data_IF_552140247904
#
_entry.id   IF_552140247904
#
_cell.length_a   1.000
_cell.length_b   1.000
_cell.length_c   1.000
_cell.angle_alpha   90.00
_cell.angle_beta   90.00
_cell.angle_gamma   90.00
#
_symmetry.space_group_name_H-M   'P 1'
#
loop_
_entity.id
_entity.type
_entity.pdbx_description
1 polymer ?
#
# COMPACT_ATOMS: atom_id res chain seq x y z
N UNK A 1 -28.58 -2.04 1.43
CA UNK A 1 -28.01 -1.68 2.11
C UNK A 1 -26.82 -1.58 1.46
N UNK A 2 -25.64 -1.00 1.78
CA UNK A 2 -24.60 -0.53 1.17
C UNK A 2 -23.57 -0.68 2.21
N UNK A 3 -22.46 -1.41 1.74
CA UNK A 3 -21.31 -1.70 2.33
C UNK A 3 -20.23 -0.64 2.61
N UNK A 4 -19.58 -0.57 3.70
CA UNK A 4 -18.77 1.10 3.47
C UNK A 4 -17.52 0.57 2.76
N UNK A 5 -16.86 -0.57 2.82
CA UNK A 5 -15.14 -1.00 2.49
C UNK A 5 -16.08 -0.92 1.20
N UNK A 6 -16.70 -2.24 0.62
CA UNK A 6 -16.98 -1.93 -0.62
C UNK A 6 -17.04 -0.75 -1.32
N UNK A 7 -17.84 0.14 -1.08
CA UNK A 7 -17.73 1.56 -1.45
C UNK A 7 -16.60 2.44 -1.63
N UNK A 8 -15.89 1.66 -0.73
CA UNK A 8 -14.40 2.69 -0.49
C UNK A 8 -13.52 1.88 -1.72
N UNK A 9 -13.94 0.47 -1.69
CA UNK A 9 -12.53 -0.19 -2.82
C UNK A 9 -13.49 0.40 -4.38
N UNK A 10 -15.08 0.85 -4.62
CA UNK A 10 -15.44 0.74 -5.46
C UNK A 10 -14.91 2.22 -6.29
N UNK A 11 -15.27 2.96 -5.16
CA UNK A 11 -14.41 4.03 -5.93
C UNK A 11 -13.07 4.24 -6.14
N UNK A 12 -12.36 3.53 -5.22
CA UNK A 12 -10.56 3.51 -5.91
C UNK A 12 -10.68 2.73 -7.12
N UNK A 13 -11.69 1.94 -7.45
CA UNK A 13 -11.37 1.24 -8.62
C UNK A 13 -11.51 2.40 -9.87
N UNK A 14 -12.10 3.26 -9.62
CA UNK A 14 -13.15 4.13 -10.91
C UNK A 14 -12.12 5.65 -10.65
N UNK A 15 -11.23 5.42 -9.60
CA UNK A 15 -10.39 6.96 -9.13
C UNK A 15 -9.69 7.65 -10.90
N UNK A 16 -9.26 6.79 -11.77
CA UNK A 16 -8.88 7.41 -13.08
C UNK A 16 -10.19 7.91 -13.87
N UNK A 17 -11.04 6.84 -13.60
CA UNK A 17 -12.47 7.67 -14.21
C UNK A 17 -13.20 8.84 -13.79
N UNK A 18 -12.63 9.08 -12.70
CA UNK A 18 -13.37 10.68 -11.46
C UNK A 18 -12.62 11.47 -12.05
N UNK A 19 -11.04 11.41 -12.00
CA UNK A 19 -9.73 11.76 -12.66
C UNK A 19 -10.37 12.64 -13.97
N UNK A 20 -10.40 11.84 -14.91
CA UNK A 20 -10.78 12.19 -16.47
C UNK A 20 -12.21 13.01 -16.23
N UNK A 21 -13.01 13.05 -15.48
CA UNK A 21 -14.45 14.01 -15.72
C UNK A 21 -14.17 14.91 -14.85
N UNK A 22 -13.58 15.35 -13.76
CA UNK A 22 -12.87 16.26 -13.48
C UNK A 22 -13.00 17.74 -14.04
N UNK A 23 -13.76 18.45 -13.67
CA UNK A 23 -13.23 19.82 -14.81
C UNK A 23 -12.04 20.51 -14.54
N UNK A 24 -11.35 20.48 -15.67
CA UNK A 24 -9.88 20.90 -15.56
C UNK A 24 -9.94 22.56 -15.34
N UNK A 25 -10.05 22.84 -14.12
CA UNK A 25 -9.65 24.17 -14.04
C UNK A 25 -8.20 24.19 -13.25
N UNK A 26 -7.63 25.30 -12.63
CA UNK A 26 -6.58 25.22 -11.64
C UNK A 26 -6.23 23.88 -10.81
N UNK A 27 -7.72 23.39 -10.24
CA UNK A 27 -7.62 22.53 -9.18
C UNK A 27 -8.65 21.48 -10.19
N UNK A 28 -8.18 19.94 -10.21
CA UNK A 28 -9.45 19.34 -10.64
C UNK A 28 -10.50 18.75 -9.48
N UNK A 29 -11.42 19.45 -9.11
CA UNK A 29 -12.46 19.28 -8.10
C UNK A 29 -13.68 18.16 -8.40
N UNK A 30 -14.17 17.10 -8.22
CA UNK A 30 -15.44 16.28 -8.17
C UNK A 30 -16.65 17.50 -7.29
N UNK A 31 -17.06 18.20 -8.47
CA UNK A 31 -18.73 18.68 -8.12
C UNK A 31 -19.63 17.86 -7.53
N UNK A 32 -20.30 18.64 -6.31
CA UNK A 32 -21.56 17.78 -6.05
C UNK A 32 -22.42 17.25 -6.87
N UNK A 33 -22.81 17.89 -8.07
CA UNK A 33 -23.93 17.04 -9.10
C UNK A 33 -22.70 16.02 -10.10
N UNK A 34 -21.98 16.24 -10.21
CA UNK A 34 -20.87 14.72 -10.51
C UNK A 34 -21.15 13.81 -9.43
N UNK A 35 -20.91 13.99 -8.33
CA UNK A 35 -20.81 13.12 -7.60
C UNK A 35 -22.00 12.02 -7.12
N UNK A 36 -23.74 13.07 -7.50
CA UNK A 36 -24.99 12.90 -7.34
C UNK A 36 -25.18 11.93 -8.37
N UNK A 37 -24.38 12.42 -9.63
CA UNK A 37 -25.13 11.85 -10.81
C UNK A 37 -23.99 10.52 -11.23
N UNK A 38 -23.27 9.73 -10.05
CA UNK A 38 -22.22 8.73 -9.94
C UNK A 38 -22.81 7.29 -10.11
N UNK A 39 -23.14 6.50 -10.93
CA UNK A 39 -23.95 5.74 -11.14
C UNK A 39 -22.97 4.07 -10.37
N UNK A 40 -23.70 3.88 -9.36
CA UNK A 40 -22.64 2.58 -8.64
C UNK A 40 -23.03 1.33 -9.04
N UNK A 41 -22.27 0.46 -9.53
CA UNK A 41 -22.45 -0.75 -9.15
C UNK A 41 -23.02 -1.75 -7.68
N UNK A 42 -24.46 -1.90 -7.76
CA UNK A 42 -24.80 -2.37 -5.95
C UNK A 42 -25.34 -3.76 -5.97
N UNK A 43 -23.88 -5.30 -6.15
CA UNK A 43 -24.55 -6.02 -5.80
C UNK A 43 -25.14 -6.79 -4.37
N UNK A 44 -25.61 -7.61 -4.62
CA UNK A 44 -26.45 -8.61 -2.84
C UNK A 44 -25.71 -7.90 -1.84
N UNK A 45 -25.75 -7.76 -0.63
CA UNK A 45 -25.50 -7.26 0.16
C UNK A 45 -24.15 -8.41 0.70
N UNK A 46 -24.64 -9.99 0.55
CA UNK A 46 -23.34 -10.89 0.94
C UNK A 46 -22.23 -10.59 -0.20
N UNK A 47 -22.59 -10.48 -1.24
CA UNK A 47 -21.64 -10.28 -2.55
C UNK A 47 -20.23 -9.21 -1.83
N UNK A 48 -21.21 -7.94 -1.75
CA UNK A 48 -20.51 -6.78 -1.56
C UNK A 48 -19.42 -6.91 -0.35
N UNK A 49 -19.62 -7.85 0.75
CA UNK A 49 -19.36 -8.55 1.94
C UNK A 49 -17.95 -8.83 1.59
N UNK A 50 -18.24 -9.92 0.91
CA UNK A 50 -17.13 -10.62 0.46
C UNK A 50 -16.35 -10.59 -0.65
N UNK A 51 -16.49 -9.41 -1.60
CA UNK A 51 -15.40 -8.94 -2.18
C UNK A 51 -14.75 -8.15 -1.41
N UNK A 52 -15.36 -6.69 -0.32
CA UNK A 52 -14.74 -6.14 0.71
C UNK A 52 -13.95 -6.95 1.56
N UNK A 53 -14.09 -8.42 1.70
CA UNK A 53 -13.39 -9.12 2.48
C UNK A 53 -12.60 -9.60 2.46
N UNK A 54 -12.22 -10.17 0.99
CA UNK A 54 -10.85 -10.24 0.20
C UNK A 54 -10.00 -9.09 -0.66
N UNK A 55 -10.42 -8.21 0.06
CA UNK A 55 -9.38 -6.86 -0.55
C UNK A 55 -9.31 -6.42 0.73
N UNK A 56 -9.86 -6.47 1.36
CA UNK A 56 -8.93 -6.18 3.01
C UNK A 56 -8.23 -7.22 3.33
N UNK A 57 -8.34 -8.41 3.30
CA UNK A 57 -7.34 -9.27 3.23
C UNK A 57 -5.96 -8.97 2.56
N UNK A 58 -6.27 -8.66 1.23
CA UNK A 58 -4.99 -8.06 0.17
C UNK A 58 -4.08 -6.99 0.99
N UNK A 59 -5.00 -6.01 1.34
CA UNK A 59 -4.23 -4.58 1.72
C UNK A 59 -3.44 -4.76 2.92
N UNK A 60 -4.24 -5.82 4.22
CA UNK A 60 -3.48 -6.21 5.38
C UNK A 60 -2.17 -6.79 5.11
N UNK A 61 -2.29 -7.52 4.04
CA UNK A 61 -0.86 -8.36 4.01
C UNK A 61 0.08 -7.75 3.04
N UNK A 62 -0.07 -6.25 2.42
CA UNK A 62 0.65 -5.38 1.67
C UNK A 62 0.70 -4.63 2.84
N UNK A 63 0.30 -3.82 3.67
CA UNK A 63 0.94 -3.41 4.92
C UNK A 63 1.65 -4.10 6.12
N UNK A 64 1.42 -5.27 6.54
CA UNK A 64 2.23 -6.04 7.10
C UNK A 64 3.73 -6.43 6.45
N UNK A 65 3.40 -6.42 5.14
CA UNK A 65 5.20 -6.89 4.02
C UNK A 65 5.62 -5.43 4.41
N UNK A 66 5.27 -4.42 4.49
CA UNK A 66 5.34 -2.99 4.08
C UNK A 66 6.25 -2.75 5.27
N UNK A 67 5.64 -3.02 6.65
CA UNK A 67 6.74 -2.99 8.16
C UNK A 67 7.49 -3.81 7.80
N UNK A 68 7.18 -4.86 7.59
CA UNK A 68 8.79 -6.23 7.50
C UNK A 68 9.53 -5.38 7.08
N UNK A 69 9.49 -5.11 5.95
CA UNK A 69 10.99 -4.21 5.10
C UNK A 69 11.14 -3.07 5.82
N UNK A 70 10.34 -2.48 6.04
CA UNK A 70 11.09 -1.15 6.90
C UNK A 70 11.94 -2.15 8.19
N UNK A 71 11.22 -2.81 9.21
CA UNK A 71 12.08 -2.96 10.32
C UNK A 71 13.20 -3.55 9.60
N UNK A 72 13.39 -4.38 8.45
CA UNK A 72 14.73 -5.41 8.05
C UNK A 72 15.77 -3.68 7.43
N UNK A 73 15.23 -2.81 6.85
CA UNK A 73 15.55 -1.98 6.33
C UNK A 73 16.10 -1.09 7.50
N UNK A 74 15.82 -1.23 8.81
CA UNK A 74 16.26 -0.10 9.77
C UNK A 74 17.11 -1.32 10.53
N UNK A 75 17.22 -2.41 10.89
CA UNK A 75 18.04 -2.94 11.56
C UNK A 75 19.26 -3.50 10.24
N UNK A 76 19.16 -3.31 9.18
CA UNK A 76 20.35 -3.35 8.22
C UNK A 76 20.94 -2.01 8.44
N UNK A 77 20.51 -0.63 8.80
CA UNK A 77 21.25 0.30 8.73
C UNK A 77 22.04 0.23 9.93
N UNK A 78 21.15 0.11 11.32
CA UNK A 78 21.90 -0.43 12.09
C UNK A 78 23.07 -1.13 12.64
N UNK A 79 22.69 -2.45 12.23
CA UNK A 79 24.29 -3.12 12.09
C UNK A 79 25.44 -2.61 11.41
N UNK A 80 24.68 -2.28 10.52
CA UNK A 80 26.27 -1.60 9.48
C UNK A 80 26.72 -0.54 9.89
N UNK A 81 25.84 0.73 10.58
CA UNK A 81 26.87 1.49 11.55
C UNK A 81 27.28 0.87 13.00
N UNK A 82 27.14 -0.25 13.67
CA UNK A 82 28.12 -1.16 14.21
C UNK A 82 29.16 -1.69 14.13
N UNK A 83 29.13 -2.07 12.54
CA UNK A 83 29.99 -2.37 11.79
C UNK A 83 30.92 -1.21 11.57
N UNK A 84 30.59 -0.14 10.97
CA UNK A 84 31.40 1.09 10.64
C UNK A 84 31.90 1.79 11.85
N UNK A 85 31.05 1.73 12.90
CA UNK A 85 31.70 2.06 14.06
C UNK A 85 32.60 1.20 15.22
N UNK A 86 33.03 -0.05 14.39
CA UNK A 86 33.71 -0.85 15.06
C UNK A 86 32.91 -1.77 16.67
N UNK A 87 31.67 -1.21 16.61
CA UNK A 87 30.78 -1.86 17.87
C UNK A 87 30.87 -3.69 17.54
N UNK A 88 30.78 -3.65 16.02
CA UNK A 88 30.46 -5.26 16.25
C UNK A 88 31.76 -5.39 15.46
N UNK A 89 32.45 -7.01 15.27
CA UNK A 89 33.65 -7.00 14.20
C UNK A 89 33.06 -8.76 13.08
N UNK A 90 33.59 -8.50 12.27
CA UNK A 90 32.86 -9.38 11.50
C UNK A 90 33.97 -10.82 11.72
N UNK A 91 33.46 -12.23 11.91
CA UNK A 91 34.78 -13.56 11.68
C UNK A 91 35.90 -13.50 11.01
N UNK A 92 37.41 -13.71 11.38
CA UNK A 92 37.90 -13.43 9.75
C UNK A 92 37.58 -14.58 8.73
N UNK A 93 37.08 -15.27 9.05
CA UNK A 93 36.87 -16.90 8.20
C UNK A 93 35.63 -16.19 7.14
N UNK A 94 34.96 -14.64 7.58
CA UNK A 94 33.97 -14.39 6.73
C UNK A 94 34.73 -13.21 5.77
N UNK A 95 35.69 -12.71 6.23
CA UNK A 95 36.58 -11.86 5.56
C UNK A 95 37.11 -12.01 4.53
N UNK A 96 37.94 -13.23 5.12
CA UNK A 96 39.16 -14.04 3.72
C UNK A 96 38.34 -14.38 2.82
N UNK A 97 36.73 -15.03 3.04
CA UNK A 97 35.56 -15.37 1.58
C UNK A 97 35.67 -14.22 0.96
N UNK A 98 35.60 -12.82 1.02
CA UNK A 98 35.13 -11.58 -0.04
C UNK A 98 37.42 -10.91 -0.23
N UNK A 99 38.19 -11.36 0.36
CA UNK A 99 39.50 -11.25 -0.28
C UNK A 99 39.49 -11.89 -1.47
N UNK A 100 39.33 -13.05 -1.37
CA UNK A 100 39.79 -14.14 -2.59
C UNK A 100 39.12 -13.46 -4.16
N UNK A 101 38.16 -12.63 -4.02
CA UNK A 101 37.79 -12.02 -5.14
C UNK A 101 38.27 -10.91 -5.80
#
# INVERSE_FOLDING_TARGET
RLHEFYLYYWIENIKTYLEKIAPRGTQANLNTTIAKNLSIFLPPISEQREIARILQTVDRKIETEGTRKEALEGLFKTLLHHLMTAKVRLPREFIERFEEN
#
